data_IF_764984510915
#
_entry.id   IF_764984510915
#
_cell.length_a   1.000
_cell.length_b   1.000
_cell.length_c   1.000
_cell.angle_alpha   90.00
_cell.angle_beta   90.00
_cell.angle_gamma   90.00
#
_symmetry.space_group_name_H-M   'P 1'
#
loop_
_entity.id
_entity.type
_entity.pdbx_description
1 polymer ?
#
# COMPACT_ATOMS: atom_id res chain seq x y z
N UNK A 1 -16.21 13.39 18.80
CA UNK A 1 -17.38 12.41 18.84
C UNK A 1 -17.94 10.82 20.16
N UNK A 2 -16.76 11.36 20.79
CA UNK A 2 -17.61 10.96 22.50
C UNK A 2 -18.35 11.67 23.16
N UNK A 3 -18.07 13.18 22.97
CA UNK A 3 -19.11 13.64 24.03
C UNK A 3 -20.32 14.20 23.15
N UNK A 4 -20.23 14.29 22.33
CA UNK A 4 -21.94 14.46 21.66
C UNK A 4 -22.80 13.01 21.43
N UNK A 5 -22.03 11.82 21.42
CA UNK A 5 -22.61 10.60 21.04
C UNK A 5 -23.71 10.30 20.14
N UNK A 6 -23.00 11.07 18.66
CA UNK A 6 -24.26 11.28 17.44
C UNK A 6 -24.59 9.26 16.80
N UNK A 7 -25.36 9.20 16.61
CA UNK A 7 -25.85 8.23 15.28
C UNK A 7 -25.05 7.62 14.93
N UNK A 8 -24.72 6.06 14.86
CA UNK A 8 -23.75 5.44 14.08
C UNK A 8 -23.76 5.82 12.65
N UNK A 9 -24.96 6.03 12.11
CA UNK A 9 -24.91 6.78 10.46
C UNK A 9 -24.51 7.87 10.80
N UNK A 10 -24.62 8.63 11.30
CA UNK A 10 -23.85 10.05 11.55
C UNK A 10 -22.39 10.13 11.76
N UNK A 11 -22.01 9.04 12.47
CA UNK A 11 -20.52 8.70 13.02
C UNK A 11 -19.76 8.42 11.67
N UNK A 12 -20.52 7.41 10.92
CA UNK A 12 -19.67 6.58 9.50
C UNK A 12 -19.80 7.86 8.37
N UNK A 13 -20.79 8.78 8.42
CA UNK A 13 -20.43 10.06 7.24
C UNK A 13 -19.56 10.70 7.79
N UNK A 14 -18.97 10.65 8.85
CA UNK A 14 -17.92 11.61 9.64
C UNK A 14 -16.36 10.99 9.42
N UNK A 15 -16.03 9.57 9.75
CA UNK A 15 -15.38 8.66 9.64
C UNK A 15 -14.75 8.10 8.43
N UNK A 16 -15.29 8.04 7.82
CA UNK A 16 -15.37 7.55 6.11
C UNK A 16 -14.54 9.06 5.70
N UNK A 17 -15.28 9.86 5.59
CA UNK A 17 -13.91 10.86 4.31
C UNK A 17 -12.66 10.93 5.60
N UNK A 18 -12.90 10.76 6.92
CA UNK A 18 -11.74 11.80 7.77
C UNK A 18 -10.51 10.22 7.92
N UNK A 19 -10.96 9.12 7.10
CA UNK A 19 -9.82 8.01 7.29
C UNK A 19 -9.34 8.46 5.63
N UNK A 20 -9.95 8.43 4.74
CA UNK A 20 -9.32 8.78 3.24
C UNK A 20 -8.86 9.62 3.15
N UNK A 21 -8.81 10.66 4.22
CA UNK A 21 -8.24 12.55 4.28
C UNK A 21 -6.44 11.68 4.79
N UNK A 22 -6.54 10.91 5.96
CA UNK A 22 -5.75 10.80 6.04
C UNK A 22 -4.47 9.38 5.64
N UNK A 23 -5.05 8.62 4.76
CA UNK A 23 -4.51 7.86 3.78
C UNK A 23 -4.18 8.85 2.76
N UNK A 24 -5.09 9.66 2.26
CA UNK A 24 -4.66 10.75 1.30
C UNK A 24 -3.13 11.68 1.43
N UNK A 25 -3.35 11.81 2.93
CA UNK A 25 -2.55 12.96 3.42
C UNK A 25 -1.34 12.07 3.72
N UNK A 26 -0.93 11.19 4.08
CA UNK A 26 0.17 10.25 3.95
C UNK A 26 1.04 9.83 3.02
N UNK A 27 -0.16 9.77 1.78
CA UNK A 27 0.52 9.41 0.44
C UNK A 27 1.20 10.80 0.01
N UNK A 28 0.22 12.44 -0.30
CA UNK A 28 0.96 13.34 -0.87
C UNK A 28 2.07 13.74 -0.01
N UNK A 29 2.17 13.78 0.91
CA UNK A 29 2.92 14.57 2.09
C UNK A 29 4.44 13.65 2.45
N UNK A 30 4.47 12.33 1.83
CA UNK A 30 5.29 11.13 1.73
C UNK A 30 6.92 11.40 2.18
N UNK A 31 6.99 12.46 0.73
CA UNK A 31 8.32 13.11 0.56
C UNK A 31 8.74 14.37 1.66
N UNK A 32 7.96 14.83 2.38
CA UNK A 32 7.89 16.18 3.01
C UNK A 32 8.19 15.80 4.46
N UNK A 33 9.12 17.22 5.10
CA UNK A 33 9.90 17.02 6.23
C UNK A 33 9.17 16.48 7.76
N UNK A 34 9.47 16.39 8.44
CA UNK A 34 8.75 15.72 9.45
C UNK A 34 8.16 17.29 10.48
N UNK A 35 8.81 18.30 10.10
CA UNK A 35 8.33 19.47 10.78
C UNK A 35 7.51 19.98 10.08
N UNK A 36 6.90 19.46 8.09
CA UNK A 36 5.87 19.74 7.45
C UNK A 36 4.68 19.16 7.97
N UNK A 37 4.81 17.69 8.28
CA UNK A 37 4.14 16.75 7.80
C UNK A 37 4.61 15.57 9.09
N UNK A 38 4.02 15.40 9.96
CA UNK A 38 4.06 14.38 11.02
C UNK A 38 3.55 12.97 10.71
N UNK A 39 4.17 11.87 10.01
CA UNK A 39 3.33 10.48 9.47
C UNK A 39 3.16 9.78 10.78
N UNK A 40 3.70 9.86 11.74
CA UNK A 40 3.67 8.97 13.16
C UNK A 40 1.95 9.77 13.33
N UNK A 41 1.99 11.32 13.57
CA UNK A 41 1.05 11.42 14.34
C UNK A 41 -0.46 10.82 13.28
N UNK A 42 -0.18 11.01 11.74
CA UNK A 42 -1.43 10.99 10.76
C UNK A 42 -1.60 9.61 11.16
N UNK A 43 -0.90 8.43 11.14
CA UNK A 43 -1.00 7.37 11.54
C UNK A 43 -1.44 6.32 12.43
N UNK A 44 -1.33 7.47 13.72
CA UNK A 44 -1.81 6.99 14.63
C UNK A 44 -3.41 7.20 14.46
N UNK A 45 -4.44 8.96 13.96
CA UNK A 45 -5.17 9.16 13.89
C UNK A 45 -6.01 8.22 13.05
N UNK A 46 -5.08 8.15 12.07
CA UNK A 46 -5.94 7.15 10.89
C UNK A 46 -6.51 5.45 11.49
N UNK A 47 -5.24 4.96 12.51
CA UNK A 47 -5.22 3.60 13.14
C UNK A 47 -6.80 3.84 13.74
N UNK A 48 -7.01 4.93 14.56
CA UNK A 48 -7.80 5.16 15.56
C UNK A 48 -9.26 5.23 14.90
N UNK A 49 -9.20 5.91 14.04
CA UNK A 49 -10.59 6.21 12.74
C UNK A 49 -10.82 4.89 12.69
N UNK A 50 -10.30 4.50 11.66
CA UNK A 50 -10.36 2.88 11.14
C UNK A 50 -11.02 2.11 12.57
N UNK A 51 -9.91 1.70 13.50
CA UNK A 51 -10.61 0.89 14.40
C UNK A 51 -12.05 1.27 14.63
N UNK A 52 -12.29 2.51 14.43
CA UNK A 52 -13.68 3.22 15.07
C UNK A 52 -14.59 2.84 14.06
N UNK A 53 -14.26 2.37 12.49
CA UNK A 53 -15.22 2.51 11.40
C UNK A 53 -15.52 0.92 11.43
N UNK A 54 -14.60 0.34 11.76
CA UNK A 54 -14.57 -1.60 12.05
C UNK A 54 -15.56 -1.75 12.89
N UNK A 55 -15.76 -1.27 14.40
CA UNK A 55 -16.50 -1.29 14.92
C UNK A 55 -17.95 -1.37 14.96
N UNK A 56 -18.20 0.11 13.98
CA UNK A 56 -19.30 0.40 13.27
C UNK A 56 -20.07 -0.36 12.33
N UNK A 57 -19.50 -0.56 11.58
CA UNK A 57 -19.53 -1.77 10.39
C UNK A 57 -19.82 -3.07 11.20
N UNK A 58 -19.31 -3.53 12.16
CA UNK A 58 -20.02 -4.74 12.89
C UNK A 58 -21.03 -4.89 13.63
N UNK A 59 -21.59 -3.65 14.17
CA UNK A 59 -23.01 -2.98 14.70
C UNK A 59 -23.85 -3.30 13.48
N UNK A 60 -23.58 -2.68 12.54
CA UNK A 60 -24.67 -2.03 11.14
C UNK A 60 -24.82 -3.58 10.20
N UNK A 61 -24.29 -4.62 9.80
CA UNK A 61 -24.48 -5.43 9.14
C UNK A 61 -24.66 -5.26 8.18
N UNK A 62 -24.52 -4.53 7.20
CA UNK A 62 -25.04 -3.38 6.41
C UNK A 62 -24.00 -3.80 4.82
N UNK A 63 -23.97 -4.39 4.16
CA UNK A 63 -23.56 -4.50 3.17
C UNK A 63 -23.33 -3.59 1.73
N UNK A 64 -22.16 -2.86 1.92
CA UNK A 64 -22.10 -1.78 1.46
C UNK A 64 -20.77 -1.76 0.80
N UNK A 65 -20.50 -1.09 -0.23
CA UNK A 65 -19.38 -0.96 -1.12
C UNK A 65 -18.47 0.26 -0.41
N UNK A 66 -18.94 0.75 0.90
CA UNK A 66 -18.00 1.53 1.52
C UNK A 66 -17.72 0.53 2.07
N UNK A 67 -18.42 -0.33 3.11
CA UNK A 67 -17.78 -1.34 4.13
C UNK A 67 -16.56 -1.94 3.20
N UNK A 68 -16.62 -2.47 2.45
CA UNK A 68 -16.02 -3.74 1.71
C UNK A 68 -14.27 -2.36 1.13
N UNK A 69 -14.86 -1.64 0.64
CA UNK A 69 -13.60 -0.07 0.46
C UNK A 69 -12.50 -0.11 2.20
N UNK A 70 -13.37 0.26 2.99
CA UNK A 70 -12.89 0.45 4.99
C UNK A 70 -11.98 -1.07 5.18
N UNK A 71 -12.79 -2.08 4.72
CA UNK A 71 -12.24 -3.58 5.33
C UNK A 71 -10.91 -3.72 4.17
N UNK A 72 -10.73 -3.34 3.22
CA UNK A 72 -9.50 -3.66 2.43
C UNK A 72 -8.35 -2.55 2.69
N UNK A 73 -8.88 -1.58 2.78
CA UNK A 73 -8.02 0.08 3.36
C UNK A 73 -7.45 -0.79 4.97
N UNK A 74 -8.10 -1.53 6.14
CA UNK A 74 -8.05 -2.06 7.40
C UNK A 74 -6.71 -3.62 6.97
N UNK A 75 -6.62 -3.95 6.18
CA UNK A 75 -6.17 -5.32 5.78
C UNK A 75 -5.12 -5.07 5.28
N UNK A 76 -4.91 -4.00 3.82
CA UNK A 76 -3.63 -3.59 3.14
C UNK A 76 -3.25 -2.57 4.10
N UNK A 77 -3.62 -1.71 5.00
CA UNK A 77 -2.64 -1.30 6.02
C UNK A 77 -1.98 -1.68 6.85
N UNK A 78 -2.58 -2.73 7.43
CA UNK A 78 -1.59 -3.65 8.44
C UNK A 78 -1.37 -5.16 8.06
N UNK A 79 -0.62 -4.66 6.35
CA UNK A 79 -0.68 -5.86 5.28
C UNK A 79 0.45 -6.93 6.09
N UNK A 80 0.71 -8.18 6.48
CA UNK A 80 1.37 -9.12 7.13
C UNK A 80 1.13 -9.38 8.45
N UNK A 81 -0.04 -8.78 8.80
CA UNK A 81 -0.54 -9.42 10.18
C UNK A 81 -1.92 -10.04 10.39
N UNK A 82 -1.29 -11.29 11.26
CA UNK A 82 -2.32 -12.04 10.66
C UNK A 82 -3.45 -12.23 11.51
N UNK A 83 -3.78 -11.80 12.65
CA UNK A 83 -5.31 -11.15 13.02
C UNK A 83 -6.32 -10.41 12.13
N UNK A 84 -5.71 -9.04 11.60
CA UNK A 84 -6.62 -8.41 10.37
C UNK A 84 -6.54 -9.60 9.09
N UNK A 85 -5.55 -10.56 9.06
CA UNK A 85 -5.81 -10.99 7.63
C UNK A 85 -7.20 -12.43 7.83
N UNK A 86 -6.48 -12.94 9.45
CA UNK A 86 -8.11 -14.02 9.89
C UNK A 86 -9.34 -13.29 9.64
N UNK A 87 -9.70 -12.43 10.36
CA UNK A 87 -10.72 -11.61 10.45
C UNK A 87 -10.88 -11.58 8.94
N UNK A 88 -10.32 -10.90 8.07
CA UNK A 88 -10.59 -10.40 6.68
C UNK A 88 -11.10 -11.48 6.18
N UNK A 89 -10.64 -13.12 6.24
CA UNK A 89 -10.91 -14.00 5.35
C UNK A 89 -12.06 -14.17 6.16
N UNK A 90 -12.47 -14.43 7.12
CA UNK A 90 -14.02 -14.49 7.89
C UNK A 90 -14.89 -13.42 6.97
N UNK A 91 -14.84 -12.87 6.42
CA UNK A 91 -15.57 -11.72 5.96
C UNK A 91 -15.37 -12.21 4.38
N UNK A 92 -14.31 -12.30 3.87
CA UNK A 92 -14.46 -12.94 2.48
C UNK A 92 -15.38 -13.98 1.89
N UNK A 93 -15.70 -14.77 2.93
CA UNK A 93 -16.69 -16.08 3.02
C UNK A 93 -17.74 -15.65 2.73
N UNK A 94 -18.69 -14.45 3.10
CA UNK A 94 -19.46 -13.65 3.36
C UNK A 94 -20.01 -12.73 2.09
N UNK A 95 -19.02 -11.99 1.52
CA UNK A 95 -19.46 -11.60 0.52
C UNK A 95 -17.91 -11.71 -0.65
N UNK A 96 -18.43 -11.71 -2.15
CA UNK A 96 -17.63 -11.93 -3.11
C UNK A 96 -17.01 -10.73 -3.92
N UNK A 97 -17.23 -9.30 -3.21
CA UNK A 97 -16.89 -8.08 -3.23
C UNK A 97 -15.68 -7.92 -3.64
N UNK A 98 -15.49 -6.84 -4.95
CA UNK A 98 -14.11 -7.17 -5.80
C UNK A 98 -13.03 -6.62 -5.00
N UNK A 99 -13.05 -5.62 -3.84
CA UNK A 99 -12.47 -5.06 -3.09
C UNK A 99 -11.29 -6.28 -1.78
N UNK A 100 -12.76 -7.09 -1.92
CA UNK A 100 -11.49 -8.05 -1.15
C UNK A 100 -11.21 -9.09 -1.34
N UNK A 101 -11.26 -9.19 -2.93
CA UNK A 101 -10.38 -10.19 -3.19
C UNK A 101 -9.42 -9.55 -3.65
N UNK A 102 -9.25 -8.83 -4.58
CA UNK A 102 -8.00 -7.97 -4.54
C UNK A 102 -6.99 -7.80 -3.58
N UNK A 103 -7.63 -7.20 -2.26
CA UNK A 103 -6.97 -7.19 -1.08
C UNK A 103 -6.15 -8.55 0.07
N UNK A 104 -7.00 -9.42 -0.53
CA UNK A 104 -7.02 -11.13 -0.16
C UNK A 104 -5.77 -11.62 -0.87
N UNK A 105 -6.09 -11.62 -2.11
CA UNK A 105 -4.79 -11.61 -3.07
C UNK A 105 -3.53 -10.94 -3.02
N UNK A 106 -3.60 -9.80 -2.81
CA UNK A 106 -2.18 -9.02 -2.59
C UNK A 106 -1.55 -9.41 -1.14
N UNK A 107 -2.60 -9.95 -0.18
CA UNK A 107 -2.05 -10.09 1.14
C UNK A 107 -1.20 -11.55 1.18
N UNK A 108 -1.54 -12.56 0.51
CA UNK A 108 -1.36 -13.76 0.30
C UNK A 108 -0.35 -13.55 -0.80
N UNK A 109 0.14 -12.84 -1.92
CA UNK A 109 0.85 -12.71 -2.62
C UNK A 109 2.19 -12.01 -1.69
N UNK A 110 1.83 -10.96 -0.78
CA UNK A 110 2.89 -10.42 0.15
C UNK A 110 3.42 -11.86 1.13
N UNK A 111 2.60 -12.32 1.59
CA UNK A 111 3.09 -13.56 2.46
C UNK A 111 4.29 -14.68 1.96
N UNK A 112 4.13 -14.84 0.49
CA UNK A 112 4.40 -15.68 -0.57
C UNK A 112 5.82 -14.92 -0.64
N UNK A 113 6.49 -13.93 -0.57
CA UNK A 113 7.07 -13.29 -1.11
C UNK A 113 7.28 -12.91 -2.59
N UNK A 114 5.90 -13.21 -3.32
CA UNK A 114 5.15 -12.74 -4.86
C UNK A 114 5.29 -11.45 -4.79
N UNK A 115 6.35 -10.67 -5.19
CA UNK A 115 6.14 -9.58 -5.57
C UNK A 115 5.89 -9.27 -6.88
N UNK A 116 5.66 -9.73 -7.96
CA UNK A 116 5.42 -9.99 -9.37
C UNK A 116 2.99 -10.09 -9.06
N UNK A 117 3.31 -10.87 -7.88
CA UNK A 117 1.65 -10.94 -7.63
C UNK A 117 0.89 -9.93 -7.74
N UNK A 118 1.72 -8.80 -6.17
CA UNK A 118 1.67 -7.59 -6.14
C UNK A 118 1.52 -6.71 -7.44
N UNK A 119 2.40 -6.86 -7.50
CA UNK A 119 2.64 -5.49 -8.65
C UNK A 119 1.32 -5.33 -10.06
N UNK A 120 1.07 -6.66 -10.14
CA UNK A 120 -0.33 -6.79 -11.09
C UNK A 120 -1.35 -6.85 -10.65
N UNK A 121 -1.71 -6.91 -9.42
CA UNK A 121 -2.89 -5.98 -8.57
C UNK A 121 -3.08 -5.27 -8.58
N UNK A 122 -1.68 -4.52 -8.08
CA UNK A 122 -1.67 -2.56 -7.81
C UNK A 122 -2.34 -2.42 -8.48
N UNK A 123 -1.51 -2.31 -9.90
CA UNK A 123 -2.50 -1.25 -11.40
C UNK A 123 -3.66 -1.55 -11.36
N UNK A 124 -4.30 -2.42 -10.97
CA UNK A 124 -5.59 -3.00 -10.76
C UNK A 124 -6.60 -1.71 -9.77
N UNK A 125 -5.82 -1.68 -8.77
CA UNK A 125 -6.60 -1.49 -7.60
C UNK A 125 -7.32 0.59 -7.85
N UNK A 126 -8.30 0.63 -7.22
CA UNK A 126 -8.40 1.91 -6.82
C UNK A 126 -7.38 2.65 -6.13
N UNK A 127 -7.32 3.62 -6.55
CA UNK A 127 -6.53 4.91 -6.05
C UNK A 127 -6.58 5.06 -4.91
N UNK A 128 -7.60 4.83 -3.83
CA UNK A 128 -7.51 5.02 -2.27
C UNK A 128 -6.17 3.47 -2.07
N UNK A 129 -6.83 2.44 -2.25
CA UNK A 129 -5.97 1.30 -2.30
C UNK A 129 -5.16 1.32 -2.64
N UNK A 130 -4.47 1.81 -3.74
CA UNK A 130 -2.91 1.95 -4.51
C UNK A 130 -2.62 2.75 -3.32
N UNK A 131 -2.85 3.84 -2.89
CA UNK A 131 -2.06 5.06 -1.72
C UNK A 131 -1.88 4.06 -0.44
N UNK A 132 -2.86 3.45 -0.07
CA UNK A 132 -2.39 2.81 1.38
C UNK A 132 -1.40 1.48 0.72
N UNK A 133 -1.47 0.92 -0.34
CA UNK A 133 -0.31 -0.01 -0.66
C UNK A 133 0.62 0.05 -0.61
N UNK A 134 1.15 1.72 -1.01
CA UNK A 134 2.14 2.73 -1.67
C UNK A 134 2.74 2.68 -0.36
N UNK A 135 2.56 2.79 0.73
CA UNK A 135 3.05 2.95 1.86
C UNK A 135 3.86 1.50 2.71
N UNK A 136 3.45 0.55 1.79
CA UNK A 136 4.28 -1.25 2.14
C UNK A 136 5.70 -1.35 0.92
N UNK A 137 5.41 -0.13 0.19
CA UNK A 137 6.39 -0.26 -1.29
C UNK A 137 7.96 -0.11 -1.08
N UNK A 138 8.38 0.17 -0.04
CA UNK A 138 9.78 0.41 0.18
C UNK A 138 10.64 -1.07 1.29
N UNK A 139 9.48 -1.56 1.62
CA UNK A 139 9.41 -2.95 1.95
C UNK A 139 9.49 -4.09 1.00
N UNK A 140 7.93 -4.20 0.26
CA UNK A 140 7.99 -4.76 -0.43
C UNK A 140 9.39 -4.59 -1.60
N UNK A 141 9.62 -3.83 -2.16
CA UNK A 141 10.93 -3.96 -2.60
C UNK A 141 12.16 -4.07 -2.51
N UNK A 142 12.24 -4.10 -1.27
CA UNK A 142 13.81 -4.44 -0.74
C UNK A 142 13.61 -5.88 -0.87
N UNK A 143 11.92 -6.87 -0.16
CA UNK A 143 11.91 -8.23 -0.10
C UNK A 143 12.47 -8.58 -1.30
N UNK A 144 12.05 -8.26 -2.62
CA UNK A 144 12.15 -8.17 -4.16
C UNK A 144 13.85 -8.65 -4.59
N UNK A 145 14.14 -7.32 -4.30
CA UNK A 145 15.53 -6.86 -4.79
C UNK A 145 16.43 -8.40 -3.96
N UNK A 146 15.89 -8.43 -2.59
CA UNK A 146 17.07 -9.57 -2.20
C UNK A 146 16.59 -11.47 -2.51
N UNK A 147 15.35 -11.41 -2.61
CA UNK A 147 14.73 -12.37 -3.07
C UNK A 147 15.16 -12.49 -5.10
N UNK A 148 15.70 -11.45 -5.56
CA UNK A 148 16.25 -11.71 -6.89
C UNK A 148 17.44 -11.59 -6.55
N UNK A 149 18.25 -10.96 -5.83
CA UNK A 149 19.68 -11.30 -5.58
C UNK A 149 20.08 -12.76 -5.00
N UNK A 150 18.87 -13.24 -4.30
CA UNK A 150 19.38 -14.93 -3.97
C UNK A 150 18.88 -15.81 -5.00
N UNK A 151 17.92 -15.68 -6.10
CA UNK A 151 17.75 -16.46 -7.18
C UNK A 151 18.49 -16.08 -8.01
N UNK A 152 18.92 -15.48 -8.91
CA UNK A 152 19.50 -14.62 -10.11
C UNK A 152 21.00 -14.80 -9.60
N UNK A 153 21.43 -14.99 -8.42
CA UNK A 153 22.74 -14.78 -8.07
C UNK A 153 23.94 -15.40 -9.12
N UNK A 154 25.02 -14.77 -10.00
CA UNK A 154 25.58 -14.99 -11.08
C UNK A 154 26.48 -13.89 -10.91
N UNK A 155 27.94 -14.45 -11.39
CA UNK A 155 29.05 -13.57 -11.61
C UNK A 155 29.08 -13.61 -13.54
N UNK A 156 28.81 -14.19 -14.70
CA UNK A 156 28.44 -13.99 -15.99
C UNK A 156 26.58 -13.38 -16.50
N UNK A 157 25.72 -13.77 -15.78
CA UNK A 157 24.43 -13.44 -16.21
C UNK A 157 24.10 -11.80 -15.86
N UNK A 158 23.52 -11.43 -16.25
CA UNK A 158 22.84 -9.37 -15.86
C UNK A 158 21.45 -9.64 -15.82
N UNK A 159 21.01 -8.45 -15.09
CA UNK A 159 19.38 -8.38 -15.39
C UNK A 159 19.37 -7.01 -15.60
N UNK A 160 18.28 -6.57 -16.96
CA UNK A 160 18.43 -5.17 -17.51
C UNK A 160 17.36 -4.87 -16.15
N UNK A 161 17.98 -3.38 -15.92
CA UNK A 161 17.47 -2.20 -15.12
C UNK A 161 16.25 -1.82 -15.56
N UNK A 162 15.71 -1.66 -16.94
CA UNK A 162 14.60 -0.92 -17.63
C UNK A 162 13.46 -1.79 -17.26
N UNK A 163 13.53 -3.49 -17.04
CA UNK A 163 12.84 -4.49 -16.98
C UNK A 163 12.73 -4.72 -15.15
N UNK A 164 13.62 -4.37 -14.14
CA UNK A 164 13.86 -4.12 -12.89
C UNK A 164 12.68 -3.10 -12.56
N UNK A 165 12.82 -1.73 -13.59
CA UNK A 165 11.85 -0.35 -13.28
C UNK A 165 10.51 -1.18 -13.52
N UNK A 166 9.90 -1.50 -14.45
CA UNK A 166 8.65 -2.14 -15.04
C UNK A 166 8.10 -2.68 -14.47
N UNK A 167 8.71 -3.60 -13.80
CA UNK A 167 8.50 -4.89 -13.04
C UNK A 167 7.77 -4.53 -11.42
N UNK A 168 8.87 -3.37 -10.53
CA UNK A 168 8.92 -2.97 -9.51
C UNK A 168 8.13 -1.67 -9.30
N UNK A 169 7.54 -0.87 -10.64
CA UNK A 169 6.65 0.46 -10.65
C UNK A 169 7.26 1.63 -10.33
N UNK A 170 8.93 1.93 -10.61
CA UNK A 170 9.99 2.76 -10.43
C UNK A 170 8.91 4.07 -11.22
N UNK A 171 9.35 5.32 -11.12
CA UNK A 171 8.96 6.07 -11.86
C UNK A 171 9.49 6.10 -13.51
N UNK A 172 11.09 6.15 -13.11
CA UNK A 172 11.87 6.08 -13.96
C UNK A 172 13.35 5.00 -13.53
N UNK A 173 14.26 5.28 -14.58
CA UNK A 173 15.80 4.14 -14.50
C UNK A 173 16.42 4.43 -12.79
N UNK A 174 16.23 5.88 -13.13
CA UNK A 174 17.01 6.42 -12.18
C UNK A 174 16.62 6.30 -10.94
N UNK A 175 15.75 6.01 -10.05
CA UNK A 175 15.00 5.42 -9.35
C UNK A 175 15.33 4.07 -8.58
N UNK A 176 15.09 3.20 -9.93
CA UNK A 176 15.53 1.88 -10.00
C UNK A 176 16.53 1.39 -9.49
N UNK A 177 18.01 2.74 -10.02
CA UNK A 177 19.41 2.65 -10.07
C UNK A 177 19.69 2.85 -8.93
N UNK A 178 19.08 4.19 -8.29
CA UNK A 178 19.78 4.72 -7.16
C UNK A 178 18.55 3.47 -5.89
N UNK A 179 17.97 3.01 -5.98
CA UNK A 179 17.03 1.66 -5.22
C UNK A 179 18.21 0.45 -4.98
N UNK A 180 18.56 0.23 -6.42
CA UNK A 180 19.76 -1.06 -6.54
C UNK A 180 20.84 -0.86 -5.69
N UNK A 181 21.57 0.93 -5.72
CA UNK A 181 22.83 0.88 -5.28
C UNK A 181 22.65 1.32 -3.70
N UNK A 182 21.83 1.55 -3.47
CA UNK A 182 20.72 1.88 -1.78
C UNK A 182 20.85 0.63 -0.95
N UNK A 183 21.05 -0.65 -1.61
CA UNK A 183 20.58 -1.78 -1.29
C UNK A 183 22.03 -2.79 -1.72
N UNK A 184 23.48 -1.88 -1.82
CA UNK A 184 24.55 -2.84 -2.42
C UNK A 184 24.96 -3.09 -3.62
N UNK A 185 23.99 -2.75 -4.09
CA UNK A 185 23.95 -3.55 -5.22
C UNK A 185 24.38 -3.17 -7.00
N UNK A 186 25.37 -3.71 -7.76
CA UNK A 186 26.43 -3.16 -8.40
C UNK A 186 25.03 -3.11 -9.90
N UNK A 187 25.46 -2.11 -10.67
CA UNK A 187 24.67 -1.73 -11.86
C UNK A 187 25.62 -1.13 -12.87
N UNK A 188 25.50 -1.84 -14.05
CA UNK A 188 26.75 -1.47 -15.10
C UNK A 188 25.99 -1.47 -16.35
N UNK A 189 26.45 -0.65 -17.52
CA UNK A 189 25.28 -0.30 -18.33
C UNK A 189 24.35 -0.78 -18.96
N UNK A 190 23.55 -0.28 -17.65
CA UNK A 190 22.12 -0.76 -17.59
C UNK A 190 22.00 -2.43 -17.01
N UNK A 191 22.76 -2.74 -16.75
CA UNK A 191 22.74 -4.19 -16.21
C UNK A 191 22.69 -4.84 -14.81
N UNK A 192 21.94 -5.18 -13.96
CA UNK A 192 21.95 -5.61 -12.23
C UNK A 192 22.92 -6.76 -12.33
N UNK A 193 23.96 -6.67 -11.59
CA UNK A 193 24.32 -7.78 -11.00
C UNK A 193 24.51 -8.33 -9.51
N UNK A 194 23.66 -9.36 -9.89
CA UNK A 194 23.07 -9.93 -8.62
C UNK A 194 23.92 -11.07 -8.36
N UNK A 195 24.49 -10.94 -7.29
CA UNK A 195 25.51 -11.75 -6.02
C UNK A 195 25.18 -11.80 -4.61
N UNK A 196 24.99 -12.95 -4.43
CA UNK A 196 24.15 -13.11 -2.69
C UNK A 196 24.75 -12.34 -2.29
N UNK A 197 26.27 -12.07 -2.07
CA UNK A 197 27.03 -11.27 -1.01
C UNK A 197 27.03 -10.24 -1.30
N UNK A 198 26.44 -9.75 -2.09
CA UNK A 198 26.63 -8.46 -2.23
C UNK A 198 25.11 -7.51 -1.36
N UNK A 199 24.20 -8.05 -1.24
CA UNK A 199 22.79 -7.15 -0.27
C UNK A 199 23.47 -6.55 0.80
N UNK A 200 22.99 -5.56 0.73
CA UNK A 200 22.84 -4.51 2.38
C UNK A 200 21.71 -4.91 3.17
N UNK A 201 22.25 -5.83 4.01
CA UNK A 201 20.93 -5.74 5.04
C UNK A 201 21.30 -4.91 6.30
N UNK A 202 22.19 -4.20 6.53
CA UNK A 202 22.25 -3.26 6.93
C UNK A 202 21.67 -1.99 7.34
N UNK A 203 21.71 -1.77 6.50
CA UNK A 203 20.51 -0.33 5.69
C UNK A 203 19.21 0.20 5.87
N UNK A 204 18.70 0.63 6.51
CA UNK A 204 17.18 0.94 6.88
C UNK A 204 16.63 0.85 5.53
N UNK A 205 14.96 1.10 5.99
CA UNK A 205 14.27 0.81 4.80
C UNK A 205 14.45 2.00 3.81
N UNK A 206 14.74 2.21 3.30
CA UNK A 206 14.12 3.68 2.02
C UNK A 206 12.69 4.47 2.07
N UNK A 207 13.06 5.72 2.20
CA UNK A 207 11.59 6.33 1.94
C UNK A 207 11.18 6.22 1.15
N UNK A 208 9.60 6.38 1.46
CA UNK A 208 8.76 6.18 0.28
C UNK A 208 8.95 7.45 -0.62
N UNK A 209 8.56 7.27 -1.51
CA UNK A 209 7.91 8.15 -2.84
C UNK A 209 6.69 7.97 -3.50
N UNK A 210 6.37 9.42 -4.03
CA UNK A 210 5.29 9.32 -4.76
C UNK A 210 5.44 8.51 -6.01
N UNK A 211 4.58 7.94 -6.88
CA UNK A 211 4.47 7.38 -8.04
C UNK A 211 3.64 8.22 -8.67
N UNK A 212 3.89 8.42 -10.05
CA UNK A 212 3.62 8.86 -11.16
C UNK A 212 2.08 8.78 -11.74
N UNK A 213 2.27 7.09 -11.56
CA UNK A 213 0.99 6.38 -12.06
C UNK A 213 -0.31 7.10 -10.89
N UNK A 214 -0.37 6.27 -9.66
CA UNK A 214 -1.11 7.37 -8.62
C UNK A 214 -1.33 8.71 -8.90
N UNK A 215 -0.28 9.66 -9.27
CA UNK A 215 -0.85 10.96 -9.33
C UNK A 215 -1.14 11.22 -10.21
N UNK A 216 -0.94 10.15 -11.48
CA UNK A 216 -1.97 10.43 -12.73
C UNK A 216 -3.42 10.23 -12.75
N UNK A 217 -3.65 9.25 -11.73
CA UNK A 217 -5.14 8.64 -11.24
C UNK A 217 -6.04 9.93 -10.30
N UNK A 218 -4.91 10.44 -9.96
CA UNK A 218 -5.42 11.62 -8.51
C UNK A 218 -5.57 12.86 -9.73
N UNK A 219 -4.86 13.40 -10.76
CA UNK A 219 -5.42 13.65 -11.25
C UNK A 219 -7.01 13.96 -12.13
N UNK A 220 -6.72 12.64 -12.52
CA UNK A 220 -7.92 12.02 -13.34
C UNK A 220 -9.55 11.94 -12.27
N UNK A 221 -9.26 11.63 -11.24
CA UNK A 221 -10.34 11.72 -9.95
C UNK A 221 -10.67 12.83 -9.58
N UNK A 222 -11.61 13.45 -9.43
CA UNK A 222 -11.81 15.04 -8.51
C UNK A 222 -12.04 14.71 -6.86
N UNK A 223 -11.32 15.23 -6.74
CA UNK A 223 -10.68 15.22 -5.20
C UNK A 223 -11.84 15.08 -3.99
N UNK A 224 -12.99 16.02 -4.95
CA UNK A 224 -14.12 15.62 -4.30
C UNK A 224 -14.88 14.31 -3.58
N UNK A 225 -14.60 13.80 -5.34
CA UNK A 225 -14.97 12.14 -5.37
C UNK A 225 -13.96 11.74 -4.23
N UNK A 226 -13.15 11.14 -4.32
CA UNK A 226 -12.38 10.42 -3.76
C UNK A 226 -12.60 10.78 -1.93
N UNK A 227 -12.62 11.86 -1.94
CA UNK A 227 -13.13 12.22 -0.51
C UNK A 227 -13.97 11.89 0.59
N UNK A 228 -14.83 12.41 -0.33
CA UNK A 228 -16.49 12.50 0.08
C UNK A 228 -17.50 11.52 -0.38
N UNK A 229 -17.02 10.79 -1.62
CA UNK A 229 -18.67 9.70 -2.28
C UNK A 229 -18.24 8.68 -1.08
N UNK A 230 -19.34 8.71 -0.61
CA UNK A 230 -19.80 7.20 0.68
C UNK A 230 -21.72 6.88 -0.12
N UNK A 231 -20.91 6.15 -1.19
CA UNK A 231 -22.15 5.23 -1.78
C UNK A 231 -22.91 4.11 -0.64
N UNK A 232 -23.63 4.61 -0.23
CA UNK A 232 -24.85 3.75 0.87
C UNK A 232 -25.67 3.14 -0.40
N UNK A 233 -25.60 2.28 -0.91
CA UNK A 233 -26.76 1.76 -1.50
C UNK A 233 -26.52 0.52 -1.83
#
# INVERSE_FOLDING_TARGET
>A
MVIQQPTPEERLKILVPIVRFHIYSSYRLCTESVHTFDPKLNNTHLIECLASLIYLFDLDNTDSTTRWEIEAVNLLWNLGDSYTLTRFISLSKTSNHQFLKMAKDISFAYLRNNYNGIFNIFTKLPVLLQMVLASHLPLIRRNALRTMNNAYSSKNLTYPLSKLKSLLKFNNDEEALNECKYYGLKVDNGNIHFLRETFDHSVKLNTMKKLDLIDSSLRETEHPLLLLQCSWT
#
